data_IF_897968673302
#
_entry.id   IF_897968673302
#
_cell.length_a   1.000
_cell.length_b   1.000
_cell.length_c   1.000
_cell.angle_alpha   90.00
_cell.angle_beta   90.00
_cell.angle_gamma   90.00
#
_symmetry.space_group_name_H-M   'P 1'
#
loop_
_entity.id
_entity.type
_entity.pdbx_description
1 polymer ?
#
# COMPACT_ATOMS: atom_id res chain seq x y z
N UNK A 1 -26.51 -21.81 10.15
CA UNK A 1 -25.61 -21.41 10.54
C UNK A 1 -24.53 -21.51 9.79
N UNK A 2 -24.10 -22.72 8.88
CA UNK A 2 -23.10 -22.32 8.29
C UNK A 2 -23.17 -21.61 7.20
N UNK A 3 -24.28 -21.43 6.17
CA UNK A 3 -24.54 -20.10 5.37
C UNK A 3 -24.32 -18.67 5.90
N UNK A 4 -24.64 -18.30 6.80
CA UNK A 4 -24.75 -16.77 7.17
C UNK A 4 -23.18 -16.67 7.77
N UNK A 5 -22.15 -17.35 8.12
CA UNK A 5 -20.64 -17.40 8.38
C UNK A 5 -20.17 -17.41 7.34
N UNK A 6 -20.32 -17.98 5.95
CA UNK A 6 -19.61 -17.80 5.17
C UNK A 6 -19.56 -16.44 4.18
N UNK A 7 -21.36 -16.08 4.37
CA UNK A 7 -21.58 -14.28 3.84
C UNK A 7 -21.15 -13.40 5.00
N UNK A 8 -20.89 -13.87 5.79
CA UNK A 8 -20.28 -12.77 6.59
C UNK A 8 -18.63 -13.05 6.52
N UNK A 9 -18.47 -14.20 6.78
CA UNK A 9 -16.97 -13.94 6.12
C UNK A 9 -16.72 -13.14 4.56
N UNK A 10 -17.34 -13.78 3.25
CA UNK A 10 -17.32 -13.05 2.30
C UNK A 10 -17.61 -10.98 2.28
N UNK A 11 -18.33 -10.91 3.48
CA UNK A 11 -18.88 -9.30 3.77
C UNK A 11 -17.73 -8.89 4.40
N UNK A 12 -16.82 -9.33 4.92
CA UNK A 12 -15.82 -8.75 5.66
C UNK A 12 -14.22 -8.93 4.80
N UNK A 13 -13.96 -10.39 4.64
CA UNK A 13 -13.17 -9.91 3.35
C UNK A 13 -13.34 -8.49 2.18
N UNK A 14 -14.26 -8.59 1.91
CA UNK A 14 -14.76 -7.14 1.00
C UNK A 14 -14.15 -5.68 1.34
N UNK A 15 -14.44 -6.05 2.77
CA UNK A 15 -14.14 -4.62 3.47
C UNK A 15 -12.54 -4.39 4.11
N UNK A 16 -11.97 -5.45 4.06
CA UNK A 16 -11.07 -5.50 4.92
C UNK A 16 -9.89 -4.93 4.35
N UNK A 17 -9.29 -4.19 4.82
CA UNK A 17 -7.80 -3.54 4.57
C UNK A 17 -6.48 -4.52 5.01
N UNK A 18 -5.91 -4.13 3.78
CA UNK A 18 -3.84 -4.21 4.32
C UNK A 18 -3.60 -3.42 4.11
N UNK A 19 -2.33 -3.59 4.94
CA UNK A 19 -1.50 -2.48 5.63
C UNK A 19 -0.15 -2.97 4.71
N UNK A 20 0.57 -2.18 4.03
CA UNK A 20 1.56 -2.91 3.33
C UNK A 20 2.99 -1.85 3.79
N UNK A 21 3.67 -2.04 4.45
CA UNK A 21 5.04 -1.23 4.76
C UNK A 21 5.89 -1.61 3.56
N UNK A 22 6.07 -0.08 2.85
CA UNK A 22 7.37 0.09 1.72
C UNK A 22 8.77 -0.29 1.90
N UNK A 23 9.21 -0.67 1.61
CA UNK A 23 10.91 -0.92 1.98
C UNK A 23 11.84 -0.15 0.81
N UNK A 24 12.49 -0.06 0.95
CA UNK A 24 14.38 0.57 0.44
C UNK A 24 14.79 -0.14 -0.16
N UNK A 25 14.58 -0.19 -1.37
CA UNK A 25 15.22 -1.33 -2.28
C UNK A 25 16.56 -0.67 -2.29
N UNK A 26 17.03 0.08 -2.01
CA UNK A 26 18.80 0.32 -2.08
C UNK A 26 19.62 -0.31 -0.40
N UNK A 27 18.55 -0.21 0.55
CA UNK A 27 19.61 -0.61 2.02
C UNK A 27 18.44 -2.20 2.69
N UNK A 28 17.25 -2.49 2.30
CA UNK A 28 16.44 -3.40 2.13
C UNK A 28 15.62 -3.38 4.11
N UNK A 29 15.97 -1.53 4.13
CA UNK A 29 15.07 -1.16 5.39
C UNK A 29 13.62 -0.70 5.05
N UNK A 30 13.18 -0.48 6.21
CA UNK A 30 11.73 0.65 5.64
C UNK A 30 12.06 1.66 6.24
N UNK A 31 13.07 2.14 6.23
CA UNK A 31 13.62 3.84 6.31
C UNK A 31 14.08 4.39 4.82
N UNK A 32 13.03 5.47 4.77
CA UNK A 32 13.23 6.48 3.92
C UNK A 32 13.59 8.13 4.51
N UNK A 33 14.91 8.37 4.12
CA UNK A 33 15.13 9.40 4.38
C UNK A 33 14.48 10.77 3.58
N UNK A 34 13.84 10.46 2.53
CA UNK A 34 12.65 11.37 1.91
C UNK A 34 11.81 11.09 0.90
N UNK A 35 10.80 11.11 1.01
CA UNK A 35 9.90 10.76 -0.17
C UNK A 35 9.24 11.79 -1.09
N UNK A 36 9.37 11.40 -2.60
CA UNK A 36 8.75 12.32 -3.52
C UNK A 36 7.37 11.31 -3.99
N UNK A 37 6.72 11.81 -4.35
CA UNK A 37 5.14 11.36 -4.88
C UNK A 37 4.14 12.35 -5.30
N UNK A 38 3.93 11.87 -6.61
CA UNK A 38 2.96 12.53 -7.45
C UNK A 38 1.19 11.27 -6.75
N UNK A 39 0.10 11.66 -7.79
CA UNK A 39 -0.99 11.02 -8.34
C UNK A 39 -1.34 10.91 -9.28
N UNK A 40 -1.82 9.57 -10.02
CA UNK A 40 -2.68 9.87 -11.07
C UNK A 40 -3.90 10.46 -11.67
N UNK A 41 -4.23 10.76 -10.66
CA UNK A 41 -5.44 11.97 -10.24
C UNK A 41 -5.14 13.02 -9.37
N UNK A 42 -6.41 14.17 -8.95
CA UNK A 42 -6.46 14.90 -7.94
C UNK A 42 -5.73 14.24 -6.60
N UNK A 43 -5.19 14.72 -5.59
CA UNK A 43 -5.10 14.05 -4.41
C UNK A 43 -5.11 14.86 -3.12
N UNK A 44 -5.05 14.56 -2.18
CA UNK A 44 -5.25 15.37 -0.89
C UNK A 44 -4.27 14.30 -0.09
N UNK A 45 -3.69 15.99 0.37
CA UNK A 45 -2.60 15.30 2.01
C UNK A 45 -2.75 16.16 3.46
N UNK A 46 -3.51 15.51 3.88
CA UNK A 46 -4.19 15.61 5.48
C UNK A 46 -2.56 15.57 6.53
N UNK A 47 -2.32 16.92 7.02
CA UNK A 47 -1.48 16.89 8.35
C UNK A 47 -1.97 17.17 8.75
N UNK A 48 -2.33 16.48 10.95
CA UNK A 48 -2.82 16.74 11.50
C UNK A 48 -3.99 17.50 11.35
N UNK A 49 -4.77 18.37 11.52
CA UNK A 49 -5.97 19.06 10.84
C UNK A 49 -5.75 19.81 9.50
N UNK A 50 -4.63 19.94 8.94
CA UNK A 50 -4.92 20.74 7.56
C UNK A 50 -4.94 19.92 6.25
N UNK A 51 -5.67 20.16 5.51
CA UNK A 51 -5.90 19.10 4.47
C UNK A 51 -5.70 20.36 3.30
N UNK A 52 -4.70 19.52 2.41
CA UNK A 52 -4.17 20.35 1.17
C UNK A 52 -4.48 19.49 0.15
N UNK A 53 -5.42 20.23 -1.15
CA UNK A 53 -5.54 18.94 -2.37
C UNK A 53 -4.65 19.95 -3.12
N UNK A 54 -4.21 19.31 -4.26
CA UNK A 54 -3.24 19.11 -5.32
C UNK A 54 -3.76 18.37 -6.67
N UNK A 55 -3.22 19.21 -7.38
CA UNK A 55 -3.56 18.45 -8.83
C UNK A 55 -2.84 17.39 -9.36
N UNK A 56 -3.57 16.14 -10.26
CA UNK A 56 -2.98 15.53 -11.04
C UNK A 56 -1.73 15.68 -11.66
N UNK A 57 -0.44 14.79 -11.13
CA UNK A 57 0.71 14.84 -11.14
C UNK A 57 1.86 15.59 -10.43
N UNK A 58 1.01 16.77 -9.78
CA UNK A 58 1.58 17.43 -8.85
C UNK A 58 2.49 16.78 -8.19
N UNK A 59 3.67 17.18 -8.29
CA UNK A 59 5.11 16.64 -6.83
C UNK A 59 5.10 17.49 -5.45
N UNK A 60 4.64 16.22 -4.76
CA UNK A 60 5.29 16.66 -3.48
C UNK A 60 6.25 16.08 -3.10
N UNK A 61 7.07 16.48 -1.99
CA UNK A 61 8.66 15.99 -1.07
C UNK A 61 8.23 16.05 0.11
N UNK A 62 8.16 14.64 0.85
CA UNK A 62 8.46 15.09 2.35
C UNK A 62 9.84 14.33 2.82
N UNK A 63 10.25 15.20 3.61
CA UNK A 63 11.73 14.88 4.38
C UNK A 63 11.74 14.54 5.57
N UNK A 64 12.55 14.14 6.28
CA UNK A 64 12.72 13.72 7.90
C UNK A 64 12.85 15.18 8.78
N UNK A 65 13.00 16.28 8.33
CA UNK A 65 13.02 17.54 8.77
C UNK A 65 11.96 18.20 8.50
N UNK A 66 10.91 17.73 7.55
CA UNK A 66 9.64 18.68 6.89
C UNK A 66 8.05 17.93 7.56
N UNK A 67 8.26 16.41 7.90
CA UNK A 67 7.14 15.88 8.29
C UNK A 67 7.41 15.86 9.75
N UNK A 68 6.73 16.39 10.75
CA UNK A 68 6.29 16.57 12.44
C UNK A 68 5.03 15.77 12.70
N UNK A 69 4.15 15.59 12.06
CA UNK A 69 2.73 14.84 12.35
C UNK A 69 2.92 14.03 11.24
N UNK A 70 1.72 12.46 11.85
CA UNK A 70 1.12 11.87 10.89
C UNK A 70 0.53 12.17 9.41
N UNK A 71 0.96 11.86 8.18
CA UNK A 71 0.64 12.44 7.08
C UNK A 71 -0.39 11.35 6.63
N UNK A 72 -1.48 11.47 6.08
CA UNK A 72 -2.35 10.77 5.31
C UNK A 72 -2.33 11.33 3.85
N UNK A 73 -2.09 10.60 2.37
CA UNK A 73 -1.85 10.74 1.26
C UNK A 73 -3.42 9.97 0.39
N UNK A 74 -4.49 10.37 0.14
CA UNK A 74 -5.35 10.19 -0.26
C UNK A 74 -5.49 10.53 -1.62
N UNK A 75 -5.67 9.93 -2.56
CA UNK A 75 -6.00 10.10 -4.11
C UNK A 75 -7.30 10.12 -4.36
N UNK A 76 -8.00 10.87 -5.37
CA UNK A 76 -9.54 11.07 -5.78
C UNK A 76 -9.59 10.05 -6.30
N UNK A 77 -11.35 9.63 -6.60
CA UNK A 77 -12.04 8.56 -6.78
C UNK A 77 -11.03 7.48 -8.13
N UNK A 78 -10.47 6.21 -7.78
CA UNK A 78 -10.14 5.92 -9.11
C UNK A 78 -8.40 6.04 -9.40
N UNK A 79 -8.03 7.06 -8.61
CA UNK A 79 -6.47 7.63 -8.24
C UNK A 79 -5.85 6.35 -7.91
N UNK A 80 -4.21 6.56 -8.21
CA UNK A 80 -3.20 5.86 -7.72
C UNK A 80 -2.16 6.92 -7.32
N UNK A 81 -0.89 6.48 -5.98
CA UNK A 81 -0.40 7.53 -5.85
C UNK A 81 0.95 6.66 -6.26
N UNK A 82 1.85 7.80 -7.03
CA UNK A 82 3.15 7.61 -7.75
C UNK A 82 3.99 7.70 -6.91
N UNK A 83 5.37 6.54 -6.30
CA UNK A 83 6.14 7.04 -5.51
C UNK A 83 7.28 7.38 -6.67
N UNK A 84 7.81 8.93 -7.15
CA UNK A 84 8.64 9.05 -7.99
C UNK A 84 9.92 9.26 -7.11
N UNK A 85 10.34 9.22 -5.92
CA UNK A 85 11.67 8.40 -5.43
C UNK A 85 12.16 7.48 -5.16
N UNK A 86 11.08 6.40 -5.92
CA UNK A 86 11.51 4.76 -6.23
C UNK A 86 11.71 4.44 -7.24
N UNK A 87 12.43 3.99 -8.06
CA UNK A 87 12.45 3.33 -9.29
C UNK A 87 12.79 1.92 -9.57
N UNK A 88 11.36 1.11 -9.70
CA UNK A 88 11.50 0.12 -9.75
C UNK A 88 11.80 -0.65 -11.38
N UNK A 89 11.84 -1.83 -11.86
CA UNK A 89 12.23 -2.43 -13.11
C UNK A 89 11.97 -1.75 -14.23
N UNK A 90 10.64 -1.25 -14.13
CA UNK A 90 8.84 -1.38 -14.95
C UNK A 90 8.80 0.59 -14.90
N UNK A 91 10.04 1.21 -13.86
CA UNK A 91 9.45 2.34 -14.00
C UNK A 91 9.07 3.07 -12.41
N UNK A 92 8.36 4.21 -12.56
CA UNK A 92 8.10 4.42 -10.68
C UNK A 92 6.69 3.69 -10.49
N UNK A 93 6.81 3.25 -9.16
CA UNK A 93 5.45 2.44 -8.93
C UNK A 93 3.72 2.89 -8.72
N UNK A 94 3.04 2.67 -9.27
CA UNK A 94 1.98 2.97 -8.39
C UNK A 94 1.10 2.45 -8.15
N UNK A 95 0.72 2.73 -6.67
CA UNK A 95 0.01 2.22 -5.80
C UNK A 95 -1.32 2.49 -5.46
N UNK A 96 -2.13 1.30 -5.61
CA UNK A 96 -3.80 1.68 -4.96
C UNK A 96 -3.81 1.95 -3.03
N UNK A 97 -4.69 2.61 -3.25
CA UNK A 97 -5.70 2.60 -1.64
C UNK A 97 -4.79 4.38 -1.71
N UNK A 98 -4.74 4.34 0.21
CA UNK A 98 -4.11 5.21 0.75
C UNK A 98 -2.85 5.77 1.40
N UNK A 99 -1.83 6.69 1.13
CA UNK A 99 0.01 6.14 1.86
C UNK A 99 -0.78 6.94 3.01
N UNK A 100 -0.23 6.57 3.90
CA UNK A 100 0.12 6.72 5.89
C UNK A 100 1.92 7.21 5.92
N UNK A 101 2.27 8.24 6.30
CA UNK A 101 3.89 8.44 6.56
C UNK A 101 3.84 9.26 7.41
N UNK A 102 4.25 8.09 8.48
CA UNK A 102 5.33 8.62 10.06
C UNK A 102 6.85 8.89 10.37
N UNK A 103 6.90 9.78 10.38
CA UNK A 103 8.46 10.30 11.10
C UNK A 103 9.06 8.79 11.95
N UNK A 104 9.63 7.82 12.19
CA UNK A 104 10.07 7.22 13.40
C UNK A 104 11.80 7.19 13.25
N UNK A 105 11.88 7.51 13.89
CA UNK A 105 13.79 7.61 14.51
C UNK A 105 14.45 8.29 13.02
N UNK A 106 14.19 9.40 12.65
CA UNK A 106 14.84 10.35 11.52
C UNK A 106 14.69 9.85 10.14
N UNK A 107 13.67 8.78 9.75
CA UNK A 107 13.48 8.45 8.77
C UNK A 107 11.82 8.48 8.33
N UNK A 108 11.68 8.45 7.40
CA UNK A 108 10.17 7.98 6.88
C UNK A 108 9.66 6.96 6.97
N UNK A 109 8.76 6.03 7.13
CA UNK A 109 7.94 4.89 7.21
C UNK A 109 6.82 5.37 6.50
N UNK A 110 6.67 4.41 5.44
CA UNK A 110 5.35 4.81 4.52
C UNK A 110 4.02 3.27 4.54
N UNK A 111 3.30 3.34 4.51
CA UNK A 111 2.28 2.50 4.97
C UNK A 111 1.39 2.67 3.64
N UNK A 112 1.11 1.70 2.80
CA UNK A 112 -0.28 1.83 2.06
C UNK A 112 -0.98 1.13 2.30
N UNK A 113 -1.93 1.72 2.58
CA UNK A 113 -3.31 0.78 3.05
C UNK A 113 -4.46 0.73 1.81
N UNK A 114 -4.82 -0.49 1.56
CA UNK A 114 -5.83 -0.55 0.76
C UNK A 114 -6.85 -1.94 1.19
N UNK A 115 -7.97 -1.62 -0.12
CA UNK A 115 -8.96 -3.17 0.26
C UNK A 115 -7.42 -4.16 -0.03
N UNK A 116 -7.98 -5.64 0.47
CA UNK A 116 -7.21 -6.57 0.20
C UNK A 116 -7.27 -7.10 -1.38
N UNK A 117 -8.77 -7.30 -1.89
CA UNK A 117 -8.74 -7.21 -2.90
C UNK A 117 -7.89 -6.84 -4.19
N UNK A 118 -7.53 -5.17 -3.48
CA UNK A 118 -7.09 -4.31 -4.78
C UNK A 118 -5.50 -4.32 -4.74
N UNK A 119 -4.84 -5.32 -3.19
CA UNK A 119 -3.40 -5.55 -3.17
C UNK A 119 -3.46 -6.78 -3.67
N UNK A 120 -4.44 -7.69 -4.29
CA UNK A 120 -4.34 -8.94 -5.08
C UNK A 120 -4.15 -8.49 -6.71
N UNK A 121 -4.73 -7.25 -6.57
CA UNK A 121 -4.45 -6.90 -8.45
C UNK A 121 -2.99 -6.85 -8.75
N UNK A 122 -1.82 -6.09 -7.40
CA UNK A 122 -0.18 -5.81 -7.71
C UNK A 122 0.40 -7.27 -7.14
N UNK A 123 -0.12 -8.35 -6.71
CA UNK A 123 0.69 -9.36 -5.79
C UNK A 123 0.83 -10.85 -7.18
N UNK A 124 -0.63 -10.53 -7.42
CA UNK A 124 -0.92 -11.77 -8.43
C UNK A 124 -0.33 -11.52 -9.82
N UNK A 125 0.01 -10.51 -10.18
CA UNK A 125 1.16 -10.39 -11.24
C UNK A 125 2.90 -10.09 -11.54
N UNK A 126 2.68 -10.12 -9.98
CA UNK A 126 4.21 -10.29 -9.69
C UNK A 126 5.05 -11.30 -8.69
N UNK A 127 3.97 -12.25 -8.68
CA UNK A 127 4.18 -13.79 -8.41
C UNK A 127 3.70 -14.48 -9.46
N UNK A 128 3.27 -14.49 -10.32
CA UNK A 128 2.73 -15.06 -11.55
C UNK A 128 2.62 -14.55 -13.00
N UNK A 129 3.15 -14.64 -14.14
CA UNK A 129 2.90 -14.12 -15.86
C UNK A 129 1.71 -14.30 -16.13
N UNK A 130 0.78 -13.26 -16.46
CA UNK A 130 -0.06 -12.82 -17.26
C UNK A 130 -0.62 -13.64 -17.83
N UNK A 131 0.18 -13.94 -18.28
CA UNK A 131 -0.13 -14.70 -19.67
C UNK A 131 0.03 -16.47 -19.44
N UNK A 132 0.06 -16.64 -17.75
CA UNK A 132 -0.39 -18.41 -17.60
C UNK A 132 -2.07 -18.08 -17.90
N UNK A 133 -2.84 -19.83 -17.40
CA UNK A 133 -4.04 -20.09 -17.99
C UNK A 133 -4.46 -19.69 -16.66
N UNK A 134 -5.76 -19.03 -16.80
CA UNK A 134 -6.87 -18.29 -16.21
C UNK A 134 -6.91 -19.09 -14.80
N UNK A 135 -7.05 -20.43 -15.02
CA UNK A 135 -7.20 -21.01 -13.42
C UNK A 135 -6.37 -21.32 -12.64
N UNK A 136 -5.06 -20.69 -13.33
CA UNK A 136 -3.55 -20.99 -12.68
C UNK A 136 -3.47 -19.67 -12.09
N UNK A 137 -3.97 -18.42 -12.66
CA UNK A 137 -3.91 -17.49 -11.96
C UNK A 137 -4.91 -17.39 -11.03
N UNK A 138 -6.17 -17.72 -11.24
CA UNK A 138 -7.13 -18.21 -9.77
C UNK A 138 -6.32 -18.58 -8.90
N UNK A 139 -5.94 -19.89 -8.94
CA UNK A 139 -5.34 -20.61 -7.75
C UNK A 139 -4.13 -20.04 -7.21
N UNK A 140 -3.77 -19.15 -7.75
CA UNK A 140 -2.65 -18.13 -7.78
C UNK A 140 -2.88 -17.30 -6.84
N UNK A 141 -3.98 -16.12 -6.79
CA UNK A 141 -4.94 -15.11 -6.32
C UNK A 141 -5.89 -15.67 -5.02
N UNK A 142 -5.90 -17.25 -4.83
CA UNK A 142 -6.51 -18.30 -3.51
C UNK A 142 -5.37 -18.03 -2.54
N UNK A 143 -4.20 -18.23 -3.18
CA UNK A 143 -3.16 -18.43 -2.37
C UNK A 143 -2.08 -17.45 -1.87
N UNK A 144 -2.35 -16.53 -2.65
CA UNK A 144 -1.92 -14.83 -2.16
C UNK A 144 -3.25 -14.48 -0.96
N UNK A 145 -3.99 -14.76 -1.15
CA UNK A 145 -5.31 -14.28 -0.13
C UNK A 145 -5.02 -14.50 0.68
N UNK A 146 -5.32 -15.96 1.35
CA UNK A 146 -4.87 -17.06 1.90
C UNK A 146 -3.64 -16.55 2.84
N UNK A 147 -2.64 -16.43 2.25
CA UNK A 147 -1.19 -15.75 3.05
C UNK A 147 -1.33 -14.10 3.51
N UNK A 148 -2.10 -13.49 2.80
CA UNK A 148 -2.34 -12.08 3.34
C UNK A 148 -3.09 -12.18 4.19
N UNK A 149 -4.35 -12.58 4.86
CA UNK A 149 -5.48 -12.78 5.81
C UNK A 149 -4.41 -13.53 6.83
N UNK A 150 -3.86 -14.74 6.83
CA UNK A 150 -2.83 -14.85 7.59
C UNK A 150 -2.07 -14.66 8.42
N UNK A 151 -0.96 -13.32 7.65
CA UNK A 151 -0.40 -11.98 7.98
C UNK A 151 -1.21 -10.84 8.83
N UNK A 152 -2.35 -10.53 8.11
CA UNK A 152 -3.52 -9.55 8.68
C UNK A 152 -3.67 -10.00 10.21
N UNK A 153 -3.78 -11.26 10.46
CA UNK A 153 -4.01 -12.10 12.25
C UNK A 153 -2.67 -12.37 12.90
N UNK A 154 -1.64 -12.14 11.73
CA UNK A 154 -0.13 -12.39 12.39
C UNK A 154 0.43 -10.79 13.10
N UNK A 155 1.37 -11.49 14.10
CA UNK A 155 2.42 -9.68 14.84
C UNK A 155 3.86 -9.51 13.95
N UNK A 156 4.05 -9.53 12.88
CA UNK A 156 5.41 -9.63 12.53
C UNK A 156 5.69 -8.60 12.12
N UNK A 157 5.04 -7.68 11.83
CA UNK A 157 5.33 -6.44 11.65
C UNK A 157 4.12 -5.54 12.21
N UNK A 158 3.47 -5.85 13.81
CA UNK A 158 2.68 -4.90 14.17
C UNK A 158 3.39 -3.45 14.76
N UNK A 159 4.33 -3.98 15.20
CA UNK A 159 5.46 -2.70 15.90
C UNK A 159 5.34 -1.96 14.57
N UNK A 160 5.53 -2.19 13.62
CA UNK A 160 5.69 -1.08 12.30
C UNK A 160 4.26 -0.53 11.56
N UNK A 161 2.80 -1.09 12.77
CA UNK A 161 1.58 -0.71 12.08
C UNK A 161 1.45 -1.66 10.84
N UNK A 162 1.91 -2.57 10.06
CA UNK A 162 1.93 -3.01 9.18
C UNK A 162 1.54 -4.79 8.84
N UNK A 163 1.12 -5.18 7.86
CA UNK A 163 0.59 -6.81 7.87
C UNK A 163 1.68 -6.98 7.24
N UNK A 164 1.66 -6.84 5.87
CA UNK A 164 2.99 -7.49 4.97
C UNK A 164 4.17 -5.95 4.53
N UNK A 165 4.98 -6.69 4.06
CA UNK A 165 5.72 -5.40 3.19
C UNK A 165 6.14 -5.46 1.95
N UNK A 166 6.50 -4.61 1.19
CA UNK A 166 6.45 -4.80 -0.04
C UNK A 166 7.97 -5.26 -1.13
N UNK A 167 8.35 -6.31 -0.15
CA UNK A 167 9.69 -7.17 -0.71
C UNK A 167 8.87 -8.24 -1.54
N UNK A 168 8.88 -8.27 -2.74
CA UNK A 168 8.21 -9.41 -3.64
C UNK A 168 9.70 -9.67 -4.97
#
# INVERSE_FOLDING_TARGET
GKICAVLLYERAEKTAKIRVILQNEKNHSYDFPNVCFSATTGYTVVAGKKKTHFDASEKQKLTAQNVKEHIVVIPDSGGKIRVESVNKQYGHPEYRGIFEIDLVDKALHIINELPLEEYLYSVVPSEMPTEYQKEALKAQAVCARSYAIKQMAGKRLAALGAHVDDSV
#
